data_IF_284678891111
#
_entry.id   IF_284678891111
#
_cell.length_a   1.000
_cell.length_b   1.000
_cell.length_c   1.000
_cell.angle_alpha   90.00
_cell.angle_beta   90.00
_cell.angle_gamma   90.00
#
_symmetry.space_group_name_H-M   'P 1'
#
loop_
_entity.id
_entity.type
_entity.pdbx_description
1 polymer ?
#
# COMPACT_ATOMS: atom_id res chain seq x y z
N UNK A 1 19.03 -24.35 -21.88
CA UNK A 1 18.34 -23.04 -21.02
C UNK A 1 17.68 -24.01 -19.82
N UNK A 2 17.59 -23.55 -18.83
CA UNK A 2 16.68 -23.99 -17.64
C UNK A 2 15.39 -23.74 -18.03
N UNK A 3 13.96 -24.31 -18.15
CA UNK A 3 12.85 -24.37 -18.45
C UNK A 3 12.50 -23.32 -17.42
N UNK A 4 12.20 -21.78 -18.08
CA UNK A 4 11.64 -20.96 -17.18
C UNK A 4 10.32 -20.98 -17.26
N UNK A 5 9.45 -21.08 -16.47
CA UNK A 5 7.94 -21.43 -16.17
C UNK A 5 7.65 -19.52 -16.13
N UNK A 6 7.24 -18.69 -17.25
CA UNK A 6 6.61 -17.90 -16.78
C UNK A 6 5.68 -17.50 -16.20
N UNK A 7 6.12 -16.70 -14.63
CA UNK A 7 5.47 -16.66 -13.91
C UNK A 7 3.62 -15.52 -14.25
N UNK A 8 2.64 -16.42 -14.10
CA UNK A 8 1.19 -15.66 -14.73
C UNK A 8 0.52 -15.01 -12.92
N UNK A 9 0.52 -13.68 -13.94
CA UNK A 9 -0.09 -12.82 -12.47
C UNK A 9 -1.54 -12.66 -12.54
N UNK A 10 -2.09 -12.36 -14.19
CA UNK A 10 -3.33 -12.09 -14.56
C UNK A 10 -4.13 -13.25 -15.77
N UNK A 11 -5.13 -13.29 -15.39
CA UNK A 11 -6.24 -14.57 -15.91
C UNK A 11 -5.74 -14.45 -17.95
N UNK A 12 -5.01 -13.40 -18.26
CA UNK A 12 -5.01 -13.67 -19.83
C UNK A 12 -3.47 -12.94 -20.55
N UNK A 13 -2.88 -12.48 -19.02
CA UNK A 13 -1.82 -11.65 -19.62
C UNK A 13 -0.71 -11.76 -18.33
N UNK A 14 0.64 -12.25 -18.80
CA UNK A 14 2.00 -12.38 -18.42
C UNK A 14 2.78 -11.06 -17.64
N UNK A 15 1.69 -9.97 -16.85
CA UNK A 15 2.02 -8.76 -16.79
C UNK A 15 1.14 -8.64 -15.63
N UNK A 16 2.00 -8.81 -14.39
CA UNK A 16 1.35 -8.29 -13.11
C UNK A 16 1.00 -6.82 -12.89
N UNK A 17 -0.03 -6.88 -12.43
CA UNK A 17 -0.89 -5.65 -12.26
C UNK A 17 -0.88 -4.86 -11.16
N UNK A 18 0.41 -5.66 -10.18
CA UNK A 18 0.40 -5.15 -8.91
C UNK A 18 1.49 -4.08 -9.24
N UNK A 19 2.21 -4.34 -10.32
CA UNK A 19 2.99 -3.80 -10.44
C UNK A 19 3.12 -2.67 -11.54
N UNK A 20 2.15 -2.63 -11.82
CA UNK A 20 1.77 -1.52 -13.63
C UNK A 20 0.74 -0.20 -13.65
N UNK A 21 0.82 0.36 -12.08
CA UNK A 21 0.68 1.35 -11.30
C UNK A 21 0.91 3.06 -12.39
N UNK A 22 2.61 2.45 -12.23
CA UNK A 22 2.93 3.69 -12.91
C UNK A 22 3.48 3.43 -14.64
N UNK A 23 3.17 2.28 -14.92
CA UNK A 23 3.06 1.83 -16.50
C UNK A 23 1.80 2.09 -16.85
N UNK A 24 0.96 1.86 -16.35
CA UNK A 24 -0.41 1.60 -16.68
C UNK A 24 -0.82 1.16 -17.93
N UNK A 25 0.12 -0.42 -18.37
CA UNK A 25 0.16 -0.66 -19.68
C UNK A 25 -1.53 -1.24 -19.62
N UNK A 26 -2.30 -2.16 -18.62
CA UNK A 26 -3.33 -2.91 -18.65
C UNK A 26 -4.08 -1.57 -17.85
N UNK A 27 -5.88 -2.07 -19.01
CA UNK A 27 -7.34 -1.20 -18.90
C UNK A 27 -7.38 -0.76 -17.36
N UNK A 28 -7.21 -2.62 -16.73
CA UNK A 28 -7.67 -2.44 -15.33
C UNK A 28 -6.80 -1.31 -14.66
N UNK A 29 -5.69 -1.08 -14.89
CA UNK A 29 -4.78 -0.36 -13.46
C UNK A 29 -4.81 1.57 -14.09
N UNK A 30 -5.57 1.46 -16.13
CA UNK A 30 -5.64 2.26 -16.18
C UNK A 30 -6.87 3.50 -15.50
N UNK A 31 -8.34 2.38 -15.19
CA UNK A 31 -9.29 2.43 -15.25
C UNK A 31 -9.17 3.19 -13.20
N UNK A 32 -8.70 2.14 -12.78
CA UNK A 32 -8.45 2.79 -11.19
C UNK A 32 -7.29 4.32 -10.93
N UNK A 33 -6.23 4.11 -11.90
CA UNK A 33 -5.38 5.16 -11.53
C UNK A 33 -6.71 6.39 -12.51
N UNK A 34 -7.47 6.55 -13.51
CA UNK A 34 -8.41 7.93 -13.58
C UNK A 34 -9.29 7.88 -12.56
N UNK A 35 -9.88 6.95 -11.82
CA UNK A 35 -10.99 7.10 -10.35
C UNK A 35 -10.28 7.67 -9.75
N UNK A 36 -8.79 7.62 -9.43
CA UNK A 36 -8.09 8.15 -8.32
C UNK A 36 -8.04 9.66 -8.81
N UNK A 37 -7.34 9.85 -10.12
CA UNK A 37 -7.57 11.18 -10.29
C UNK A 37 -8.33 12.19 -10.43
N UNK A 38 -9.56 11.62 -10.76
CA UNK A 38 -10.80 12.31 -11.04
C UNK A 38 -11.35 12.20 -9.65
N UNK A 39 -11.36 11.17 -8.43
CA UNK A 39 -12.06 11.72 -7.15
C UNK A 39 -11.00 12.16 -6.35
N UNK A 40 -9.71 12.07 -6.06
CA UNK A 40 -8.89 12.99 -5.28
C UNK A 40 -9.19 12.21 -3.96
N UNK A 41 -9.04 10.88 -3.44
CA UNK A 41 -9.57 10.30 -2.25
C UNK A 41 -8.44 10.90 -1.43
N UNK A 42 -8.47 11.30 -0.47
CA UNK A 42 -7.73 11.42 1.03
C UNK A 42 -6.75 10.21 1.23
N UNK A 43 -7.92 9.41 1.15
CA UNK A 43 -7.39 7.91 1.38
C UNK A 43 -7.34 6.72 0.92
N UNK A 44 -6.23 5.86 -0.09
CA UNK A 44 -6.85 4.73 -0.73
C UNK A 44 -6.32 3.48 0.31
N UNK A 45 -6.71 2.23 0.10
CA UNK A 45 -6.86 0.89 0.96
C UNK A 45 -6.86 0.24 -0.22
N UNK A 46 -6.05 -0.81 -0.56
CA UNK A 46 -5.53 -1.37 -1.15
C UNK A 46 -5.65 -3.14 -0.41
N UNK A 47 -5.90 -3.87 -0.82
CA UNK A 47 -6.14 -5.67 0.01
C UNK A 47 -5.37 -6.32 -0.65
N UNK A 48 -4.21 -7.20 0.02
CA UNK A 48 -2.97 -8.26 -0.86
C UNK A 48 -3.44 -9.67 0.73
N UNK A 49 -2.88 -10.50 -0.53
CA UNK A 49 -2.80 -11.99 0.36
C UNK A 49 -1.05 -12.53 -0.01
N UNK A 50 -0.51 -12.01 1.24
CA UNK A 50 0.78 -12.57 0.95
C UNK A 50 1.66 -13.27 2.30
N UNK A 51 0.82 -12.42 3.50
CA UNK A 51 1.94 -12.04 4.68
C UNK A 51 1.17 -12.54 5.75
N UNK A 52 1.24 -13.06 6.41
CA UNK A 52 0.22 -14.00 7.49
C UNK A 52 -0.03 -13.17 8.64
N UNK A 53 -1.60 -13.27 8.82
CA UNK A 53 -2.52 -12.74 9.96
C UNK A 53 -2.81 -11.77 8.77
N UNK A 54 -2.84 -10.39 9.90
CA UNK A 54 -3.34 -9.07 9.34
C UNK A 54 -2.30 -8.35 9.52
N UNK A 55 -1.33 -7.86 8.60
CA UNK A 55 -0.67 -7.30 8.30
C UNK A 55 -0.94 -5.84 8.05
N UNK A 56 -1.14 -4.70 8.63
CA UNK A 56 -1.87 -3.40 8.04
C UNK A 56 -0.12 -1.72 8.21
N UNK A 57 0.06 -1.72 6.48
CA UNK A 57 0.85 -1.21 6.50
C UNK A 57 1.00 0.69 6.54
N UNK A 58 2.51 0.43 7.31
CA UNK A 58 2.91 1.98 8.01
C UNK A 58 4.07 2.22 7.54
N UNK A 59 4.76 1.75 6.81
CA UNK A 59 6.48 1.50 6.82
C UNK A 59 7.24 1.54 7.88
N UNK A 60 8.56 1.03 7.93
CA UNK A 60 9.37 1.01 8.92
C UNK A 60 11.00 2.30 8.41
N UNK A 61 10.41 2.48 7.11
CA UNK A 61 11.62 3.72 6.57
C UNK A 61 12.99 2.72 6.29
N UNK A 62 13.98 3.57 5.88
CA UNK A 62 13.69 4.65 5.26
C UNK A 62 12.82 4.95 4.69
N UNK A 63 12.53 6.40 4.64
CA UNK A 63 10.95 6.72 3.78
C UNK A 63 11.66 7.63 2.58
N UNK A 64 10.82 7.55 1.51
CA UNK A 64 11.28 8.66 0.21
C UNK A 64 11.07 9.76 0.74
N UNK A 65 12.20 10.35 0.80
CA UNK A 65 12.88 11.86 1.16
C UNK A 65 11.51 12.91 0.24
N UNK A 66 10.91 12.49 -0.56
CA UNK A 66 10.22 13.27 -1.12
C UNK A 66 8.78 13.44 -0.83
N UNK A 67 8.57 12.55 0.28
CA UNK A 67 7.27 12.46 0.55
C UNK A 67 6.63 13.53 1.40
N UNK A 68 5.75 13.69 1.94
CA UNK A 68 5.54 15.12 2.77
C UNK A 68 5.03 14.45 3.93
N UNK A 69 5.99 14.70 4.61
CA UNK A 69 6.05 14.61 6.55
C UNK A 69 4.85 14.24 7.02
N UNK A 70 3.57 14.41 6.94
CA UNK A 70 2.65 15.06 7.05
C UNK A 70 1.61 12.89 7.14
N UNK A 71 2.04 12.76 5.75
CA UNK A 71 1.45 11.46 5.17
C UNK A 71 2.06 10.05 5.62
N UNK A 72 3.20 10.39 6.46
CA UNK A 72 3.92 9.31 6.78
C UNK A 72 3.73 9.23 8.60
N UNK A 73 2.98 10.54 9.28
CA UNK A 73 2.55 10.22 10.76
C UNK A 73 1.15 9.74 9.88
N UNK A 74 0.24 10.54 9.25
CA UNK A 74 -0.76 9.66 8.77
C UNK A 74 -1.10 8.26 9.08
N UNK A 75 -0.21 7.44 8.08
CA UNK A 75 0.47 6.30 8.25
C UNK A 75 0.69 5.43 9.11
N UNK A 76 1.05 5.99 10.04
CA UNK A 76 1.70 5.69 11.81
C UNK A 76 0.01 5.51 12.16
N UNK A 77 -0.49 6.83 12.42
CA UNK A 77 -1.86 7.11 13.62
C UNK A 77 -3.35 6.18 12.75
N UNK A 78 -2.89 5.87 11.29
CA UNK A 78 -3.88 4.85 11.20
C UNK A 78 -3.69 3.33 11.36
N UNK A 79 -2.60 2.90 11.25
CA UNK A 79 -2.64 1.44 11.32
C UNK A 79 -2.31 1.01 12.71
N UNK A 80 -1.98 2.19 13.71
CA UNK A 80 -2.10 1.97 15.18
C UNK A 80 -3.83 2.40 15.38
N UNK A 81 -4.17 2.91 15.52
CA UNK A 81 -5.67 2.97 15.20
C UNK A 81 -6.38 1.66 14.91
N UNK A 82 -5.87 1.00 13.54
CA UNK A 82 -6.71 -0.43 13.40
C UNK A 82 -5.77 -1.42 14.40
N UNK A 83 -4.61 -1.63 14.99
CA UNK A 83 -3.99 -2.40 15.64
C UNK A 83 -4.77 -2.16 16.79
N UNK A 84 -4.65 -1.25 17.39
CA UNK A 84 -5.56 -0.49 18.67
C UNK A 84 -7.22 -1.88 18.85
N UNK A 85 -7.62 -1.40 17.73
CA UNK A 85 -8.83 -1.75 17.39
C UNK A 85 -9.34 -3.00 17.23
N UNK A 86 -8.64 -3.59 16.72
CA UNK A 86 -8.80 -5.32 16.25
C UNK A 86 -8.31 -5.77 17.62
N UNK A 87 -6.96 -5.72 17.67
CA UNK A 87 -6.51 -6.22 19.30
C UNK A 87 -7.71 -6.16 20.32
N UNK A 88 -8.43 -4.87 20.52
CA UNK A 88 -9.42 -4.62 21.49
C UNK A 88 -10.83 -5.74 21.61
N UNK A 89 -11.22 -6.03 20.02
CA UNK A 89 -12.02 -7.48 19.61
C UNK A 89 -11.66 -8.34 19.71
N UNK A 90 -10.03 -8.70 20.46
CA UNK A 90 -9.76 -9.53 20.37
C UNK A 90 -8.84 -10.60 19.37
N UNK A 91 -8.99 -9.80 18.55
CA UNK A 91 -8.42 -10.81 17.43
C UNK A 91 -6.84 -10.54 17.67
N UNK A 92 -6.04 -12.12 17.43
CA UNK A 92 -4.88 -11.95 17.81
C UNK A 92 -4.25 -12.10 16.34
N UNK A 93 -2.85 -11.82 16.52
CA UNK A 93 -1.90 -11.64 15.27
C UNK A 93 -2.04 -10.29 13.96
N UNK A 94 -2.99 -9.44 14.53
CA UNK A 94 -2.60 -8.26 14.05
C UNK A 94 -1.50 -7.10 14.33
N UNK A 95 -1.00 -6.91 13.30
CA UNK A 95 0.57 -6.50 13.24
C UNK A 95 0.58 -4.77 12.48
N UNK A 96 1.80 -4.30 12.45
CA UNK A 96 2.08 -3.28 11.65
C UNK A 96 3.57 -3.17 11.28
N UNK A 97 4.33 -2.11 10.78
CA UNK A 97 6.03 -1.87 10.81
C UNK A 97 5.96 -2.89 9.49
N UNK A 98 5.73 -2.13 8.63
CA UNK A 98 6.40 -2.81 6.74
C UNK A 98 5.13 -1.95 6.21
N UNK A 99 6.18 -2.18 4.66
CA UNK A 99 5.65 -1.48 3.52
C UNK A 99 5.28 0.23 4.02
N UNK A 100 5.33 0.78 2.61
CA UNK A 100 4.13 2.09 2.79
C UNK A 100 5.63 3.46 3.04
N UNK A 101 6.73 2.83 2.31
CA UNK A 101 8.30 3.95 2.47
C UNK A 101 7.92 4.94 1.46
N UNK A 102 6.94 4.42 0.08
CA UNK A 102 6.73 5.62 -1.09
C UNK A 102 7.88 5.41 -1.96
N UNK A 103 8.58 4.33 -2.03
CA UNK A 103 9.96 4.43 -3.07
C UNK A 103 9.18 3.32 -4.57
N UNK A 104 8.21 2.75 -3.95
CA UNK A 104 7.81 1.85 -5.28
C UNK A 104 6.85 2.25 -6.12
N UNK A 105 7.05 3.20 -7.17
CA UNK A 105 6.03 3.83 -7.91
C UNK A 105 5.65 3.07 -8.82
N UNK A 106 5.67 2.11 -9.02
CA UNK A 106 5.02 0.82 -9.49
C UNK A 106 3.34 0.16 -8.69
N UNK A 107 3.27 0.18 -7.72
CA UNK A 107 2.43 -0.07 -6.53
C UNK A 107 1.20 1.49 -6.61
N UNK A 108 0.04 1.24 -6.35
CA UNK A 108 -1.12 1.86 -6.12
C UNK A 108 -0.86 2.82 -5.12
N UNK A 109 -0.47 2.48 -3.93
CA UNK A 109 -0.29 2.62 -2.68
C UNK A 109 1.10 4.33 -2.67
N UNK A 110 2.30 4.05 -3.43
CA UNK A 110 2.99 4.82 -3.61
C UNK A 110 2.48 5.83 -4.57
N UNK A 111 1.84 5.39 -5.65
CA UNK A 111 1.60 6.04 -6.52
C UNK A 111 0.26 7.42 -5.63
N UNK A 112 -0.24 6.76 -4.86
CA UNK A 112 -1.74 8.16 -3.84
C UNK A 112 -0.50 8.27 -3.24
N UNK A 113 0.47 8.02 -2.24
CA UNK A 113 1.56 8.60 -1.17
C UNK A 113 2.27 9.74 -1.38
N UNK A 114 2.56 9.83 -3.04
CA UNK A 114 3.22 11.07 -3.94
C UNK A 114 2.45 11.88 -4.48
N UNK A 115 0.63 11.97 -4.42
CA UNK A 115 -0.03 12.62 -4.64
C UNK A 115 -0.69 13.11 -3.58
N UNK A 116 0.09 13.26 -2.26
CA UNK A 116 -0.53 13.57 -0.91
C UNK A 116 -1.65 12.91 -0.54
N UNK A 117 -2.42 11.84 -1.03
CA UNK A 117 -3.32 10.96 -0.11
C UNK A 117 -2.33 10.04 0.18
N UNK A 118 -2.93 9.26 1.53
CA UNK A 118 -2.35 8.46 2.54
C UNK A 118 -3.13 6.81 1.46
N UNK A 119 -2.04 6.71 0.85
CA UNK A 119 -1.49 5.10 0.39
C UNK A 119 -1.41 4.06 1.29
N UNK A 120 -2.39 2.76 1.73
CA UNK A 120 -2.17 1.97 2.80
C UNK A 120 -2.95 0.91 2.85
N UNK A 121 -2.84 -0.14 2.93
CA UNK A 121 -3.43 -1.58 2.78
C UNK A 121 -3.20 -2.80 4.05
N UNK A 122 -4.04 -3.88 3.33
CA UNK A 122 -3.70 -5.08 4.40
C UNK A 122 -2.60 -6.44 3.46
N UNK A 123 -1.80 -7.07 4.28
CA UNK A 123 -1.78 -8.39 3.96
C UNK A 123 -2.48 -9.25 4.26
N UNK A 124 -2.90 -10.36 4.31
CA UNK A 124 -3.14 -12.01 5.19
C UNK A 124 -2.61 -12.91 4.29
N UNK A 125 -2.46 -14.19 5.17
CA UNK A 125 -2.20 -15.40 4.00
C UNK A 125 -2.72 -15.57 2.73
N UNK A 126 -1.70 -16.07 1.97
CA UNK A 126 -2.28 -16.34 0.51
C UNK A 126 -3.20 -17.75 0.70
N UNK A 127 -4.46 -17.61 0.34
CA UNK A 127 -5.24 -19.25 0.05
C UNK A 127 -5.28 -19.53 -1.11
N UNK A 128 -4.76 -20.47 -1.63
CA UNK A 128 -4.99 -21.36 -2.96
C UNK A 128 -6.26 -22.20 -3.33
N UNK A 129 -6.87 -22.53 -1.95
CA UNK A 129 -7.83 -23.29 -2.08
C UNK A 129 -9.21 -22.74 -1.03
N UNK A 130 -10.66 -22.91 -0.91
CA UNK A 130 -11.69 -22.54 -0.03
C UNK A 130 -11.14 -23.62 1.60
N UNK A 131 -9.74 -24.68 1.52
CA UNK A 131 -10.21 -25.65 2.50
C UNK A 131 -9.56 -24.86 4.04
N UNK A 132 -9.87 -25.52 5.32
CA UNK A 132 -9.46 -24.99 6.69
C UNK A 132 -8.43 -26.15 6.54
N UNK A 133 -6.96 -25.19 6.58
CA UNK A 133 -6.11 -25.35 6.68
C UNK A 133 -5.21 -25.33 8.10
N UNK A 134 -4.56 -26.36 9.03
CA UNK A 134 -3.64 -26.00 10.16
C UNK A 134 -2.51 -25.41 9.50
N UNK A 135 -2.47 -24.39 10.18
CA UNK A 135 -1.16 -22.95 10.38
C UNK A 135 -0.27 -23.28 11.24
N UNK A 136 0.86 -23.54 10.74
CA UNK A 136 1.80 -23.10 12.48
C UNK A 136 2.74 -22.10 12.15
N UNK A 137 2.94 -21.08 12.47
CA UNK A 137 3.73 -19.82 12.38
C UNK A 137 4.63 -19.62 13.70
N UNK A 138 4.98 -20.94 14.41
CA UNK A 138 5.90 -20.35 15.80
C UNK A 138 7.24 -20.02 15.21
N UNK A 139 8.01 -20.52 14.27
CA UNK A 139 9.54 -19.94 14.06
C UNK A 139 9.09 -18.58 12.47
N UNK A 140 8.02 -18.11 12.24
CA UNK A 140 7.99 -17.30 11.01
C UNK A 140 8.04 -16.38 11.57
N UNK A 141 9.29 -15.13 11.51
CA UNK A 141 9.82 -14.23 11.74
C UNK A 141 9.77 -12.85 10.76
N UNK A 142 8.81 -12.90 10.23
CA UNK A 142 8.79 -11.37 9.06
C UNK A 142 9.57 -10.21 9.68
N UNK A 143 9.59 -9.90 10.62
CA UNK A 143 10.18 -8.75 11.10
C UNK A 143 10.66 -9.05 12.33
N UNK A 144 12.20 -8.89 12.51
CA UNK A 144 12.68 -9.51 14.29
C UNK A 144 12.45 -11.00 14.45
N UNK A 145 11.55 -10.63 15.99
CA UNK A 145 11.13 -11.71 16.47
C UNK A 145 10.22 -13.00 15.87
N UNK A 146 10.54 -13.84 16.48
CA UNK A 146 8.96 -14.72 16.19
C UNK A 146 7.02 -13.81 15.90
N UNK A 147 6.76 -14.06 15.08
CA UNK A 147 5.09 -13.56 15.19
C UNK A 147 4.66 -14.63 16.31
N UNK A 148 4.72 -15.17 17.26
CA UNK A 148 3.91 -15.45 18.53
C UNK A 148 4.37 -15.11 19.70
N UNK A 149 5.52 -13.61 19.21
CA UNK A 149 6.24 -13.04 20.68
C UNK A 149 5.37 -11.89 20.23
N UNK A 150 5.07 -11.14 22.00
CA UNK A 150 4.12 -10.12 21.86
C UNK A 150 5.24 -8.23 21.83
N UNK A 151 5.02 -7.82 20.67
CA UNK A 151 5.83 -7.18 20.27
C UNK A 151 5.02 -5.42 20.18
N UNK A 152 5.67 -4.41 20.29
CA UNK A 152 5.26 -3.01 20.52
C UNK A 152 4.15 -3.07 19.27
N UNK A 153 4.13 -3.45 18.25
CA UNK A 153 3.34 -3.55 16.74
C UNK A 153 2.59 -4.58 16.90
N UNK A 154 2.76 -5.67 17.50
CA UNK A 154 1.94 -6.96 17.70
C UNK A 154 1.71 -6.83 18.79
N UNK A 155 0.68 -6.31 19.83
CA UNK A 155 0.20 -6.29 21.14
C UNK A 155 -0.60 -7.68 21.16
N UNK A 156 -1.04 -8.30 20.71
CA UNK A 156 -1.49 -9.85 20.49
C UNK A 156 -1.47 -10.68 19.63
N UNK A 157 -0.48 -11.38 20.34
CA UNK A 157 0.51 -12.41 19.40
C UNK A 157 -0.74 -13.37 19.04
N UNK A 158 -0.83 -14.17 18.01
CA UNK A 158 -1.39 -15.78 17.64
C UNK A 158 -0.52 -16.87 18.25
N UNK A 159 -1.33 -17.69 18.53
CA UNK A 159 -0.96 -19.25 19.26
C UNK A 159 0.05 -19.75 18.02
N UNK A 160 0.98 -20.52 18.24
CA UNK A 160 1.63 -21.41 17.37
C UNK A 160 0.90 -21.71 16.28
N UNK A 161 -0.17 -22.33 16.62
CA UNK A 161 -0.78 -23.64 15.42
C UNK A 161 -2.28 -23.01 15.88
N UNK A 162 -3.35 -22.89 15.05
CA UNK A 162 -4.35 -22.77 14.53
C UNK A 162 -4.87 -22.76 13.31
N UNK A 163 -6.71 -23.14 13.50
CA UNK A 163 -6.98 -23.38 11.74
C UNK A 163 -7.05 -22.04 11.52
N UNK A 164 -6.91 -22.48 9.71
CA UNK A 164 -7.22 -21.01 9.17
C UNK A 164 -7.90 -21.23 7.35
N UNK A 165 -8.44 -20.56 7.17
CA UNK A 165 -9.75 -20.40 6.24
C UNK A 165 -9.67 -19.25 5.04
N UNK A 166 -9.73 -19.48 3.85
CA UNK A 166 -10.21 -17.92 3.56
C UNK A 166 -11.26 -17.63 3.66
N UNK A 167 -12.52 -17.94 4.53
CA UNK A 167 -13.07 -17.24 5.90
C UNK A 167 -12.65 -16.57 6.54
N UNK A 168 -11.39 -17.15 7.34
CA UNK A 168 -10.30 -16.07 8.37
C UNK A 168 -9.67 -14.58 7.55
N UNK A 169 -8.70 -15.13 6.30
CA UNK A 169 -9.01 -13.92 5.38
C UNK A 169 -10.11 -12.68 5.33
N UNK A 170 -11.17 -12.85 4.78
CA UNK A 170 -12.23 -12.04 4.21
C UNK A 170 -12.88 -11.73 5.90
N UNK A 171 -12.81 -12.13 7.48
CA UNK A 171 -13.22 -11.83 8.44
C UNK A 171 -12.15 -10.76 8.91
N UNK A 172 -10.68 -11.10 8.93
CA UNK A 172 -10.02 -9.88 8.88
C UNK A 172 -9.57 -8.54 8.13
N UNK A 173 -9.87 -8.69 7.28
CA UNK A 173 -9.89 -7.80 6.12
C UNK A 173 -10.75 -7.02 6.52
N UNK A 174 -12.19 -7.51 6.56
CA UNK A 174 -13.21 -6.83 6.44
C UNK A 174 -13.71 -5.87 8.08
N UNK A 175 -13.22 -6.88 8.78
CA UNK A 175 -13.04 -6.19 9.91
C UNK A 175 -12.24 -4.88 10.08
N UNK A 176 -10.84 -4.97 9.68
CA UNK A 176 -10.12 -4.21 9.34
C UNK A 176 -10.52 -2.71 8.59
N UNK A 177 -11.12 -2.94 7.76
CA UNK A 177 -11.74 -1.95 6.29
C UNK A 177 -12.94 -1.86 7.80
N UNK A 178 -13.99 -2.26 8.11
CA UNK A 178 -14.80 -1.47 8.96
C UNK A 178 -14.11 -0.71 9.90
N UNK A 179 -12.88 -0.69 11.06
CA UNK A 179 -12.37 -0.11 11.72
C UNK A 179 -11.78 1.14 11.63
N UNK A 180 -10.98 1.05 10.01
CA UNK A 180 -10.38 2.84 9.26
C UNK A 180 -11.19 3.22 8.89
N UNK A 181 -12.44 2.68 8.31
CA UNK A 181 -13.44 3.35 7.87
C UNK A 181 -14.50 4.52 9.06
N UNK A 182 -14.54 3.52 9.91
CA UNK A 182 -14.92 4.60 10.97
C UNK A 182 -13.61 5.18 11.76
N UNK A 183 -12.58 4.51 11.72
CA UNK A 183 -11.74 6.06 12.11
C UNK A 183 -11.64 6.94 11.25
N UNK A 184 -11.46 6.93 9.64
CA UNK A 184 -11.74 7.96 9.05
C UNK A 184 -12.80 8.91 8.81
N UNK A 185 -13.99 8.51 9.25
CA UNK A 185 -15.35 9.15 9.36
C UNK A 185 -15.11 10.56 10.65
N UNK A 186 -14.49 9.41 11.29
CA UNK A 186 -14.49 10.38 12.98
C UNK A 186 -13.48 11.26 13.01
N UNK A 187 -12.31 11.49 11.99
CA UNK A 187 -11.30 12.33 11.93
C UNK A 187 -11.47 12.95 10.54
N UNK A 188 -12.46 13.18 9.83
CA UNK A 188 -12.63 13.48 8.60
C UNK A 188 -12.05 14.83 8.24
N UNK A 189 -12.16 15.70 8.91
CA UNK A 189 -11.70 17.22 9.15
C UNK A 189 -10.89 17.41 9.63
N UNK A 190 -9.58 16.37 10.11
CA UNK A 190 -8.17 16.56 10.15
C UNK A 190 -7.46 16.30 9.24
N UNK A 191 -8.18 14.86 8.54
CA UNK A 191 -7.49 14.31 7.10
C UNK A 191 -7.67 15.03 6.32
N UNK A 192 -9.09 15.82 5.90
CA UNK A 192 -9.33 16.54 5.29
C UNK A 192 -8.55 18.34 4.84
N UNK A 193 -8.29 18.50 6.33
CA UNK A 193 -7.32 19.86 6.27
C UNK A 193 -6.06 19.35 6.24
N UNK A 194 -5.40 18.11 6.69
CA UNK A 194 -4.12 17.82 6.34
C UNK A 194 -3.82 17.34 4.98
N UNK A 195 -4.54 17.01 3.98
CA UNK A 195 -4.53 16.86 2.68
C UNK A 195 -4.58 17.93 1.60
N UNK A 196 -4.83 19.32 2.33
CA UNK A 196 -5.09 20.49 1.87
C UNK A 196 -3.54 20.93 1.99
N UNK A 197 -3.33 20.98 3.48
CA UNK A 197 -1.53 21.25 3.81
C UNK A 197 -0.76 20.75 3.18
N UNK A 198 -0.96 19.50 2.72
CA UNK A 198 0.17 18.25 1.69
C UNK A 198 0.36 19.05 0.59
N UNK A 199 -0.93 19.18 0.31
CA UNK A 199 -0.77 20.03 -1.16
C UNK A 199 -0.72 20.81 -1.84
N UNK A 200 -0.80 21.90 -0.73
CA UNK A 200 -0.57 23.29 -0.37
C UNK A 200 0.95 23.84 -0.28
N UNK A 201 1.81 22.77 0.63
CA UNK A 201 2.91 22.78 0.96
C UNK A 201 3.97 22.50 -0.90
N UNK A 202 3.17 21.07 -1.31
CA UNK A 202 3.86 20.74 -2.38
C UNK A 202 3.78 21.86 -3.73
N UNK A 203 2.92 22.20 -3.88
CA UNK A 203 2.94 23.75 -4.98
C UNK A 203 3.83 24.54 -4.47
N UNK A 204 3.91 25.02 -3.11
CA UNK A 204 4.76 25.52 -2.60
C UNK A 204 6.32 25.64 -3.16
N UNK A 205 6.63 24.23 -2.53
CA UNK A 205 8.19 23.22 -2.82
C UNK A 205 8.27 23.48 -4.37
N UNK A 206 7.10 23.56 -5.55
CA UNK A 206 7.66 23.52 -6.82
C UNK A 206 7.86 24.96 -7.17
N UNK A 207 7.22 26.13 -6.47
CA UNK A 207 7.97 27.62 -6.79
C UNK A 207 8.90 27.87 -6.21
N UNK A 208 9.24 27.44 -5.22
CA UNK A 208 10.42 27.93 -4.14
C UNK A 208 12.25 26.99 -4.25
N UNK A 209 11.56 25.67 -4.75
CA UNK A 209 12.76 24.75 -5.07
C UNK A 209 13.22 24.38 -5.89
N UNK A 210 14.44 24.11 -6.43
CA UNK A 210 15.79 23.50 -7.40
C UNK A 210 14.99 21.87 -7.76
N UNK A 211 15.37 21.18 -8.63
CA UNK A 211 15.09 22.05 -10.22
C UNK A 211 13.53 22.58 -10.64
N UNK A 212 13.52 23.76 -11.22
CA UNK A 212 12.19 24.73 -11.57
C UNK A 212 11.75 23.83 -12.89
N UNK A 213 12.64 23.02 -13.67
CA UNK A 213 11.76 21.62 -14.35
C UNK A 213 13.46 20.99 -14.99
N UNK A 214 12.44 19.67 -15.00
CA UNK A 214 13.35 18.99 -15.85
C UNK A 214 13.04 19.15 -17.51
N UNK A 215 14.44 19.15 -18.28
CA UNK A 215 14.11 19.29 -20.25
C UNK A 215 14.66 17.98 -20.58
N UNK A 216 13.68 17.68 -21.36
CA UNK A 216 14.12 16.48 -22.24
C UNK A 216 15.13 17.17 -24.01
N UNK A 217 16.33 16.60 -24.17
CA UNK A 217 16.69 17.41 -25.50
C UNK A 217 16.08 16.99 -26.31
N UNK A 218 15.76 18.02 -27.32
CA UNK A 218 15.09 17.51 -28.86
C UNK A 218 15.87 15.97 -29.39
N UNK A 219 17.47 16.34 -28.92
CA UNK A 219 18.32 15.03 -30.00
C UNK A 219 18.11 13.83 -29.33
N UNK A 220 17.34 12.99 -28.88
CA UNK A 220 17.40 11.44 -28.29
C UNK A 220 17.50 10.46 -29.58
N UNK A 221 18.45 9.30 -29.17
CA UNK A 221 18.25 7.94 -30.37
C UNK A 221 17.21 7.88 -30.58
N UNK A 222 16.32 7.20 -29.37
CA UNK A 222 15.20 6.99 -30.06
C UNK A 222 13.71 7.95 -29.19
N UNK A 223 12.80 8.10 -30.36
CA UNK A 223 12.16 9.16 -30.22
C UNK A 223 10.62 8.49 -29.84
N UNK A 224 10.74 7.74 -30.02
CA UNK A 224 9.31 6.46 -29.97
C UNK A 224 9.33 6.74 -28.34
N UNK A 225 10.76 6.13 -27.82
CA UNK A 225 10.53 6.10 -26.16
C UNK A 225 10.72 7.58 -25.43
N UNK A 226 10.98 8.37 -26.57
CA UNK A 226 10.87 10.01 -25.60
C UNK A 226 9.53 10.40 -25.70
N UNK A 227 8.44 9.60 -26.50
CA UNK A 227 7.17 9.70 -26.64
C UNK A 227 6.33 9.49 -25.73
N UNK A 228 6.37 8.07 -25.10
CA UNK A 228 6.00 7.08 -24.55
C UNK A 228 6.38 7.54 -22.95
N UNK A 229 7.67 7.96 -22.68
CA UNK A 229 8.17 8.50 -21.35
C UNK A 229 7.22 9.49 -20.94
N UNK A 230 6.97 10.88 -21.90
CA UNK A 230 6.32 11.76 -22.22
C UNK A 230 4.80 11.91 -21.93
N UNK A 231 3.93 10.60 -22.61
CA UNK A 231 2.30 9.89 -22.36
C UNK A 231 2.08 9.36 -20.71
N UNK A 232 3.18 8.92 -20.46
CA UNK A 232 3.32 8.03 -19.14
C UNK A 232 3.56 9.08 -18.34
N UNK A 233 4.07 10.14 -18.30
CA UNK A 233 4.36 11.24 -17.69
C UNK A 233 2.90 12.13 -17.35
N UNK A 234 2.41 12.37 -18.54
CA UNK A 234 1.12 13.37 -18.54
C UNK A 234 -0.09 12.35 -17.94
N UNK A 235 -0.25 11.14 -17.77
CA UNK A 235 -0.88 10.37 -17.42
C UNK A 235 -0.89 10.26 -16.15
N UNK A 236 0.08 10.98 -15.27
CA UNK A 236 0.41 10.82 -13.75
C UNK A 236 0.20 12.03 -13.47
N UNK A 237 -0.19 13.14 -14.54
CA UNK A 237 -1.01 14.55 -14.21
C UNK A 237 -0.16 15.73 -13.72
#
# INVERSE_FOLDING_TARGET
LPPISPQYWGQYVYHDNNRDTHQAALETTRAVRRAFFEYHPVAIHDLHESIALLLTWNGTGPFNPNLEPIVISELFDMSFAEVRTLTAMGMPGVWTWAFGEGFGHHYMESVATNHNAIGRGYETFGNATAETVQREVGEWRPQGPPVTSREWYRPLPPPKRFQWSLRDNVNYMQTGCLAILNYTALHSQDLLRDFYRKSFESWQKGIKQKPSAFVIPSEQGDRRRVAQMVNLLRGQQ
#
